data_IF_232563821267
#
_entry.id   IF_232563821267
#
_cell.length_a   1.000
_cell.length_b   1.000
_cell.length_c   1.000
_cell.angle_alpha   90.00
_cell.angle_beta   90.00
_cell.angle_gamma   90.00
#
_symmetry.space_group_name_H-M   'P 1'
#
loop_
_entity.id
_entity.type
_entity.pdbx_description
1 polymer ?
#
# COMPACT_ATOMS: atom_id res chain seq x y z
N UNK A 1 14.57 1.54 -8.77
CA UNK A 1 13.91 0.30 -10.13
C UNK A 1 15.21 -0.29 -10.74
N UNK A 2 14.47 -1.55 -10.30
CA UNK A 2 16.02 -2.65 -10.96
C UNK A 2 15.88 -2.14 -12.43
N UNK A 3 16.66 -3.08 -13.37
CA UNK A 3 16.14 -3.72 -14.54
C UNK A 3 15.38 -5.17 -14.99
N UNK A 4 14.97 -5.75 -13.58
CA UNK A 4 14.42 -6.90 -13.48
C UNK A 4 13.30 -6.75 -13.42
N UNK A 5 12.96 -5.26 -12.57
CA UNK A 5 11.31 -5.39 -12.13
C UNK A 5 10.79 -4.48 -13.50
N UNK A 6 11.55 -3.84 -14.74
CA UNK A 6 11.03 -3.19 -16.20
C UNK A 6 11.19 -4.29 -16.70
N UNK A 7 11.97 -5.30 -17.00
CA UNK A 7 11.69 -6.28 -18.24
C UNK A 7 10.66 -7.03 -17.66
N UNK A 8 10.72 -7.49 -16.12
CA UNK A 8 8.82 -8.87 -15.65
C UNK A 8 7.72 -7.68 -16.45
N UNK A 9 7.68 -6.27 -15.99
CA UNK A 9 6.75 -5.35 -16.90
C UNK A 9 6.34 -5.68 -17.98
N UNK A 10 7.83 -5.93 -19.27
CA UNK A 10 7.88 -5.66 -20.32
C UNK A 10 7.48 -7.12 -20.15
N UNK A 11 7.67 -8.51 -20.25
CA UNK A 11 7.14 -9.79 -20.26
C UNK A 11 6.01 -9.92 -20.11
N UNK A 12 5.04 -9.17 -19.06
CA UNK A 12 3.94 -9.30 -18.64
C UNK A 12 2.77 -8.18 -19.33
N UNK A 13 3.34 -7.76 -20.01
CA UNK A 13 2.86 -6.38 -21.39
C UNK A 13 2.36 -5.51 -20.37
N UNK A 14 2.65 -5.35 -19.47
CA UNK A 14 2.24 -4.48 -18.30
C UNK A 14 1.54 -3.11 -18.70
N UNK A 15 0.58 -2.61 -18.71
CA UNK A 15 0.00 -0.84 -18.92
C UNK A 15 -0.67 -0.51 -18.50
N UNK A 16 -0.78 -0.55 -17.21
CA UNK A 16 -1.02 0.05 -15.63
C UNK A 16 -0.26 -0.50 -14.86
N UNK A 17 -0.27 0.43 -13.81
CA UNK A 17 0.27 -0.27 -12.13
C UNK A 17 -0.27 0.02 -10.90
N UNK A 18 -0.97 -0.88 -10.36
CA UNK A 18 -1.30 -0.09 -8.86
C UNK A 18 -0.62 0.27 -8.04
N UNK A 19 -0.20 1.17 -7.93
CA UNK A 19 0.47 1.57 -7.05
C UNK A 19 0.17 1.92 -5.57
N UNK A 20 0.77 1.04 -4.17
CA UNK A 20 -0.07 0.87 -3.42
C UNK A 20 1.06 1.01 -2.19
N UNK A 21 0.21 1.73 -0.95
CA UNK A 21 1.50 1.66 0.65
C UNK A 21 -0.09 1.18 1.65
N UNK A 22 0.20 0.92 2.59
CA UNK A 22 -0.41 0.68 3.86
C UNK A 22 -0.74 2.21 4.75
N UNK A 23 -1.82 2.78 5.12
CA UNK A 23 -2.01 3.42 5.93
C UNK A 23 -2.23 3.08 7.45
N UNK A 24 -1.93 4.02 8.44
CA UNK A 24 -2.09 3.45 9.89
C UNK A 24 -3.50 2.20 10.85
N UNK A 25 -4.65 2.79 9.29
CA UNK A 25 -5.74 2.06 9.59
C UNK A 25 -5.69 0.56 8.81
N UNK A 26 -4.57 0.34 8.24
CA UNK A 26 -4.42 -1.12 7.65
C UNK A 26 -5.24 -1.21 6.26
N UNK A 27 -5.64 0.37 5.60
CA UNK A 27 -6.02 0.53 4.08
C UNK A 27 -5.11 0.62 3.39
N UNK A 28 -5.03 -0.10 2.34
CA UNK A 28 -4.28 0.04 1.13
C UNK A 28 -4.67 1.86 0.36
N UNK A 29 -3.60 2.52 0.23
CA UNK A 29 -3.65 3.43 -0.22
C UNK A 29 -3.00 3.55 -1.60
N UNK A 30 -3.33 4.63 -2.47
CA UNK A 30 -2.52 4.71 -3.69
C UNK A 30 -3.18 5.12 -4.90
N UNK A 31 -2.71 4.74 -6.12
CA UNK A 31 -3.51 5.13 -7.24
C UNK A 31 -2.85 4.34 -8.13
N UNK A 32 -3.56 4.37 -9.42
CA UNK A 32 -3.33 3.55 -10.56
C UNK A 32 -2.41 4.63 -11.92
N UNK A 33 -0.98 3.87 -12.04
CA UNK A 33 -0.10 4.54 -12.84
C UNK A 33 -0.05 4.15 -13.93
N UNK A 34 0.05 4.47 -15.65
CA UNK A 34 0.47 4.30 -16.51
C UNK A 34 1.82 3.70 -16.34
N UNK A 35 2.17 2.94 -16.86
CA UNK A 35 3.48 1.61 -16.80
C UNK A 35 4.57 2.83 -16.78
N UNK A 36 4.35 2.93 -18.35
CA UNK A 36 5.66 3.91 -18.62
C UNK A 36 6.10 5.23 -17.51
N UNK A 37 4.97 5.84 -17.11
CA UNK A 37 4.84 6.90 -16.02
C UNK A 37 5.35 6.33 -14.60
N UNK A 38 5.00 5.46 -14.52
CA UNK A 38 5.53 4.29 -13.00
C UNK A 38 7.24 4.47 -13.51
N UNK A 39 7.70 3.52 -14.60
CA UNK A 39 9.12 3.54 -14.71
C UNK A 39 9.52 4.97 -14.75
N UNK A 40 9.19 5.80 -15.49
CA UNK A 40 9.89 7.36 -15.68
C UNK A 40 10.17 8.25 -13.67
N UNK A 41 9.21 7.88 -13.16
CA UNK A 41 9.31 8.68 -12.00
C UNK A 41 9.49 7.32 -10.63
N UNK A 42 9.92 6.04 -11.38
CA UNK A 42 10.48 4.98 -10.43
C UNK A 42 9.77 4.79 -8.75
N UNK A 43 8.37 4.91 -9.46
CA UNK A 43 7.72 4.98 -8.32
C UNK A 43 6.06 5.75 -8.31
N UNK A 44 5.99 6.33 -6.73
CA UNK A 44 4.62 7.39 -6.87
C UNK A 44 5.29 8.34 -5.93
N UNK A 45 4.10 9.39 -5.82
CA UNK A 45 4.30 10.31 -4.55
C UNK A 45 2.30 10.70 -4.33
N UNK A 46 3.23 10.61 -3.22
CA UNK A 46 1.42 10.60 -1.87
C UNK A 46 1.52 11.75 -1.15
N UNK A 47 0.98 12.35 -0.91
CA UNK A 47 0.83 13.23 0.89
C UNK A 47 0.91 12.42 1.54
N UNK A 48 1.80 13.03 2.79
CA UNK A 48 2.01 12.69 4.03
C UNK A 48 1.20 11.88 4.87
N UNK A 49 0.04 12.64 4.89
CA UNK A 49 -1.18 13.17 5.28
C UNK A 49 -2.36 11.82 5.18
N UNK A 50 -2.25 11.40 4.02
CA UNK A 50 -2.56 9.84 3.25
C UNK A 50 -2.60 8.64 4.60
N UNK A 51 -1.27 8.72 5.02
CA UNK A 51 -1.12 7.66 6.48
C UNK A 51 -2.44 7.69 7.57
N UNK A 52 -2.66 8.82 7.56
CA UNK A 52 -3.27 9.23 9.32
C UNK A 52 -5.09 9.26 8.77
N UNK A 53 -5.27 9.02 7.53
CA UNK A 53 -6.57 8.59 7.12
C UNK A 53 -7.28 8.43 7.80
N UNK A 54 -8.70 8.11 8.12
CA UNK A 54 -9.75 7.13 9.14
C UNK A 54 -10.38 5.91 7.46
N UNK A 55 -10.96 4.96 7.82
CA UNK A 55 -10.97 3.83 6.99
C UNK A 55 -11.87 4.41 6.45
N UNK A 56 -12.62 5.22 6.23
CA UNK A 56 -13.82 6.02 5.02
C UNK A 56 -13.01 7.36 4.32
N UNK A 57 -11.70 7.21 4.61
CA UNK A 57 -10.63 8.40 3.96
C UNK A 57 -10.83 9.99 4.51
N UNK A 58 -11.64 10.24 5.68
CA UNK A 58 -11.93 11.32 6.24
C UNK A 58 -10.26 11.65 6.68
N UNK A 59 -10.13 12.99 7.17
CA UNK A 59 -9.48 13.29 7.86
C UNK A 59 -9.25 12.99 9.53
N UNK A 60 -8.49 12.67 10.44
CA UNK A 60 -9.04 12.67 11.84
C UNK A 60 -8.96 14.22 12.27
N UNK A 61 -9.94 14.52 13.56
CA UNK A 61 -10.13 15.72 13.57
C UNK A 61 -9.00 16.44 14.95
N UNK A 62 -8.05 15.38 15.45
CA UNK A 62 -7.90 15.59 16.58
C UNK A 62 -6.53 16.17 16.48
N UNK A 63 -6.23 16.88 17.05
CA UNK A 63 -4.68 17.85 16.15
C UNK A 63 -3.62 17.17 16.68
N UNK A 64 -3.37 16.06 18.09
CA UNK A 64 -2.34 15.68 18.12
C UNK A 64 -1.82 14.90 17.04
N UNK A 65 -2.45 14.32 15.77
CA UNK A 65 -1.81 13.72 14.81
C UNK A 65 -1.19 15.05 13.82
N UNK A 66 -1.31 16.36 13.72
CA UNK A 66 -0.91 17.32 12.81
C UNK A 66 0.06 17.58 13.46
N UNK A 67 0.14 17.58 14.59
CA UNK A 67 1.63 17.92 15.25
C UNK A 67 3.11 17.07 14.94
N UNK A 68 2.43 15.52 14.27
CA UNK A 68 3.28 14.97 13.87
C UNK A 68 3.66 15.29 12.30
N UNK A 69 3.01 15.64 11.24
CA UNK A 69 2.97 16.47 9.78
C UNK A 69 3.37 17.42 9.96
N UNK A 70 4.10 17.79 8.51
CA UNK A 70 4.58 19.15 8.24
C UNK A 70 3.23 19.69 7.96
N UNK A 71 2.83 21.15 8.13
CA UNK A 71 1.97 21.57 7.62
C UNK A 71 1.43 21.96 6.38
N UNK A 72 2.43 21.75 5.62
CA UNK A 72 2.19 21.87 4.33
C UNK A 72 1.79 20.75 3.37
N UNK A 73 1.71 19.81 4.49
CA UNK A 73 1.16 18.64 3.82
C UNK A 73 2.34 18.05 2.68
N UNK A 74 3.69 17.66 2.90
CA UNK A 74 4.44 17.57 1.92
C UNK A 74 4.59 16.29 1.22
N UNK A 75 4.58 15.94 0.02
CA UNK A 75 4.53 14.88 -1.03
C UNK A 75 5.72 13.65 0.18
N UNK A 76 5.45 12.68 0.43
CA UNK A 76 6.07 11.51 0.02
C UNK A 76 6.63 11.01 -0.64
N UNK A 77 7.97 10.17 -1.06
CA UNK A 77 8.47 9.44 -2.32
C UNK A 77 8.21 8.15 -1.69
N UNK A 78 7.30 7.50 -2.73
CA UNK A 78 6.99 5.93 -2.61
C UNK A 78 7.71 5.32 -3.45
N UNK A 79 8.16 4.68 -2.87
CA UNK A 79 9.88 3.78 -3.77
C UNK A 79 8.72 2.04 -3.83
N UNK A 80 9.07 1.51 -5.12
CA UNK A 80 8.47 0.47 -5.29
C UNK A 80 9.23 -0.98 -4.69
N UNK A 81 8.42 -1.67 -3.62
CA UNK A 81 9.54 -3.28 -3.28
C UNK A 81 9.50 -4.13 -4.48
N UNK A 82 10.97 -4.19 -4.72
CA UNK A 82 11.08 -5.06 -6.15
C UNK A 82 10.38 -6.84 -5.62
N UNK A 83 10.95 -7.26 -4.55
CA UNK A 83 9.91 -8.32 -3.92
C UNK A 83 8.19 -8.11 -3.97
N UNK A 84 7.57 -6.81 -4.18
CA UNK A 84 6.20 -6.99 -3.90
C UNK A 84 5.90 -6.75 -5.09
N UNK A 85 6.25 -7.38 -6.20
CA UNK A 85 4.99 -7.18 -7.48
C UNK A 85 4.39 -8.64 -7.93
N UNK A 86 3.12 -7.83 -8.33
CA UNK A 86 2.24 -9.04 -8.71
C UNK A 86 1.24 -8.64 -9.60
N UNK A 87 0.98 -9.80 -10.51
CA UNK A 87 0.00 -9.56 -11.30
C UNK A 87 -1.11 -9.71 -10.91
N UNK A 88 -2.36 -8.74 -11.14
CA UNK A 88 -3.40 -8.72 -10.79
C UNK A 88 -4.91 -9.17 -11.65
N UNK A 89 -5.17 -10.15 -11.55
CA UNK A 89 -5.83 -11.77 -12.71
C UNK A 89 -7.31 -10.98 -12.37
N UNK A 90 -7.69 -10.35 -11.73
CA UNK A 90 -8.75 -9.69 -11.86
C UNK A 90 -9.20 -8.32 -12.94
N UNK A 91 -8.04 -7.75 -13.26
CA UNK A 91 -8.21 -6.20 -13.83
C UNK A 91 -8.37 -6.64 -15.27
N UNK A 92 -9.17 -5.76 -16.16
CA UNK A 92 -9.40 -6.06 -17.79
C UNK A 92 -8.26 -6.01 -18.25
N UNK A 93 -7.54 -4.63 -18.39
CA UNK A 93 -5.91 -4.58 -19.03
C UNK A 93 -5.15 -5.33 -18.28
N UNK A 94 -3.90 -5.76 -18.50
CA UNK A 94 -2.60 -6.33 -17.98
C UNK A 94 -2.06 -5.13 -17.07
N UNK A 95 -2.07 -5.49 -15.98
CA UNK A 95 -2.24 -4.73 -14.60
C UNK A 95 -1.30 -5.32 -13.43
N UNK A 96 -0.26 -4.82 -12.81
CA UNK A 96 0.42 -5.16 -12.20
C UNK A 96 0.27 -4.48 -10.56
N UNK A 97 0.17 -5.13 -9.63
CA UNK A 97 -0.18 -4.19 -7.84
C UNK A 97 1.59 -3.99 -7.40
N UNK A 98 1.69 -3.34 -6.95
CA UNK A 98 3.30 -3.09 -6.31
C UNK A 98 3.05 -2.18 -5.40
N UNK A 99 4.05 -2.70 -4.13
CA UNK A 99 3.86 -1.97 -3.07
C UNK A 99 5.12 -1.47 -2.57
N UNK A 100 4.84 -0.12 -2.02
CA UNK A 100 6.00 0.92 -1.37
C UNK A 100 6.18 0.64 0.01
N UNK A 101 7.44 1.40 -0.59
CA UNK A 101 8.19 1.64 1.10
C UNK A 101 8.08 3.95 0.79
N UNK A 102 7.87 4.45 2.27
CA UNK A 102 7.55 5.60 1.76
C UNK A 102 8.95 6.43 2.62
N UNK A 103 9.53 7.47 1.78
CA UNK A 103 10.72 8.34 2.36
C UNK A 103 10.26 9.49 2.16
N UNK A 104 10.73 10.49 3.09
CA UNK A 104 10.86 12.04 3.21
C UNK A 104 11.77 12.31 1.59
N UNK A 105 11.78 13.59 1.27
CA UNK A 105 12.19 14.12 0.37
C UNK A 105 13.63 13.82 0.64
N UNK A 106 14.69 13.70 1.85
CA UNK A 106 15.70 13.79 2.01
C UNK A 106 16.40 12.02 2.01
N UNK A 107 14.95 11.65 1.72
CA UNK A 107 15.36 9.53 1.43
C UNK A 107 15.17 9.16 3.27
N UNK A 108 14.51 9.97 4.04
CA UNK A 108 14.63 8.96 4.87
C UNK A 108 12.97 8.24 5.41
N UNK A 109 13.26 6.59 6.09
CA UNK A 109 11.81 6.12 5.91
C UNK A 109 10.76 7.15 6.95
N UNK A 110 9.61 7.62 6.57
CA UNK A 110 8.16 7.90 6.95
C UNK A 110 8.23 7.16 8.42
N UNK A 111 8.09 7.53 9.43
CA UNK A 111 7.81 7.31 10.52
C UNK A 111 6.68 6.48 11.33
N UNK A 112 5.58 7.18 10.59
CA UNK A 112 4.49 6.84 10.77
C UNK A 112 4.41 5.60 9.73
N UNK A 113 4.48 5.13 8.53
CA UNK A 113 4.15 4.30 7.99
C UNK A 113 4.70 2.87 8.76
N UNK A 114 3.43 1.49 8.23
CA UNK A 114 2.99 0.53 9.43
C UNK A 114 4.25 0.25 8.84
N UNK A 115 4.69 -0.16 7.40
CA UNK A 115 5.42 -1.05 6.72
C UNK A 115 7.17 -0.58 6.94
N UNK A 116 6.86 0.72 7.32
CA UNK A 116 8.55 1.02 7.61
C UNK A 116 8.71 0.52 9.78
N UNK A 117 7.72 0.72 10.10
CA UNK A 117 7.49 0.03 11.66
C UNK A 117 7.97 -1.12 11.80
N UNK A 118 7.10 -1.69 10.47
CA UNK A 118 7.38 -3.84 10.55
C UNK A 118 9.21 -3.36 9.99
N UNK A 119 9.26 -2.61 9.22
CA UNK A 119 10.74 -3.01 8.99
C UNK A 119 12.16 -2.67 10.40
N UNK A 120 11.48 -1.63 10.64
CA UNK A 120 12.27 -1.73 12.08
C UNK A 120 12.33 -2.88 13.33
N UNK A 121 11.10 -3.18 13.72
CA UNK A 121 10.70 -4.71 14.36
C UNK A 121 11.75 -5.77 13.25
N UNK A 122 11.71 -5.71 12.79
CA UNK A 122 12.14 -7.30 11.71
C UNK A 122 13.96 -6.92 11.76
N UNK A 123 14.26 -5.79 11.82
CA UNK A 123 15.37 -5.68 12.33
C UNK A 123 15.98 -5.91 13.68
N UNK A 124 15.30 -5.92 14.74
CA UNK A 124 15.09 -5.93 15.89
C UNK A 124 15.72 -7.17 15.66
N UNK A 125 14.61 -8.34 15.41
CA UNK A 125 14.94 -9.56 15.35
C UNK A 125 15.99 -9.97 14.78
N UNK A 126 16.51 -9.64 13.53
CA UNK A 126 17.58 -9.87 12.72
C UNK A 126 19.61 -9.24 13.61
N UNK A 127 18.98 -8.76 14.53
CA UNK A 127 20.36 -8.40 15.19
C UNK A 127 20.41 -9.11 16.45
N UNK A 128 19.60 -9.59 16.86
CA UNK A 128 19.42 -10.79 17.78
C UNK A 128 19.74 -12.37 16.48
N UNK A 129 20.07 -12.50 15.65
CA UNK A 129 20.40 -13.62 14.76
C UNK A 129 18.43 -14.66 14.94
N UNK A 130 17.01 -13.81 14.95
CA UNK A 130 16.34 -14.57 15.50
C UNK A 130 15.50 -14.30 13.99
N UNK A 131 14.45 -15.06 13.53
CA UNK A 131 14.05 -15.00 12.42
C UNK A 131 12.61 -15.42 12.51
N UNK A 132 11.55 -14.14 12.83
CA UNK A 132 10.27 -14.46 12.72
C UNK A 132 9.63 -15.67 12.37
N UNK A 133 8.26 -16.16 12.35
CA UNK A 133 7.94 -17.57 11.51
C UNK A 133 6.05 -16.77 11.61
N UNK A 134 5.39 -16.03 10.56
CA UNK A 134 4.07 -15.60 10.89
C UNK A 134 3.12 -16.00 10.02
N UNK A 135 1.53 -17.12 10.33
CA UNK A 135 0.89 -17.27 9.36
C UNK A 135 -0.05 -16.25 9.59
N UNK A 136 -0.60 -14.83 8.65
CA UNK A 136 -1.50 -14.51 8.60
C UNK A 136 -2.92 -15.30 8.24
N UNK A 137 -4.27 -14.77 9.18
CA UNK A 137 -5.32 -15.29 8.69
C UNK A 137 -6.54 -14.71 8.12
N UNK A 138 -6.73 -14.86 7.63
CA UNK A 138 -7.99 -13.78 7.03
C UNK A 138 -9.29 -15.00 7.30
N UNK A 139 -9.85 -14.00 8.14
CA UNK A 139 -11.78 -13.91 8.20
C UNK A 139 -12.38 -12.92 7.05
N UNK A 140 -13.49 -13.81 6.30
CA UNK A 140 -14.65 -13.16 5.55
C UNK A 140 -15.81 -13.85 5.67
N UNK A 141 -16.97 -13.05 5.50
CA UNK A 141 -18.25 -13.70 5.17
C UNK A 141 -18.94 -13.51 3.70
N UNK A 142 -18.77 -14.77 2.80
CA UNK A 142 -19.53 -14.24 1.67
C UNK A 142 -21.27 -14.18 2.00
N UNK A 143 -21.65 -12.66 1.25
CA UNK A 143 -22.50 -12.29 1.20
C UNK A 143 -23.55 -12.17 0.09
N UNK A 144 -24.56 -12.32 0.28
CA UNK A 144 -25.41 -12.14 -1.10
C UNK A 144 -25.09 -10.44 -2.00
N UNK A 145 -25.43 -10.66 -3.38
CA UNK A 145 -25.21 -9.24 -3.91
C UNK A 145 -26.32 -8.47 -3.60
N UNK A 146 -25.53 -7.51 -3.04
CA UNK A 146 -26.39 -6.30 -2.42
C UNK A 146 -27.16 -5.54 -3.81
N UNK A 147 -28.22 -5.25 -3.65
CA UNK A 147 -29.36 -4.29 -4.52
C UNK A 147 -29.53 -2.68 -3.82
N UNK A 148 -29.06 -2.53 -2.41
CA UNK A 148 -29.24 -1.76 -1.85
C UNK A 148 -28.23 -1.40 -0.79
N UNK A 149 -27.73 -0.16 -0.76
CA UNK A 149 -26.28 -0.14 -0.55
C UNK A 149 -26.34 0.55 1.11
N UNK A 150 -27.46 0.61 1.40
CA UNK A 150 -27.55 0.85 2.64
C UNK A 150 -27.87 -0.20 3.78
N UNK A 151 -27.66 -1.30 3.01
CA UNK A 151 -28.11 -2.90 3.56
C UNK A 151 -26.97 -3.87 3.51
N UNK A 152 -26.49 -4.22 5.17
CA UNK A 152 -25.75 -5.03 4.96
C UNK A 152 -26.48 -6.41 4.18
N UNK A 153 -25.48 -7.24 3.31
CA UNK A 153 -25.94 -8.70 2.27
C UNK A 153 -26.14 -9.63 3.69
N UNK A 154 -26.64 -10.28 3.22
CA UNK A 154 -27.56 -11.43 4.05
C UNK A 154 -26.25 -12.44 3.82
N UNK A 155 -25.77 -12.83 4.80
CA UNK A 155 -24.27 -13.83 5.01
C UNK A 155 -24.91 -15.00 4.55
N UNK A 156 -24.60 -16.05 3.33
CA UNK A 156 -25.26 -17.08 2.80
C UNK A 156 -23.93 -18.53 3.93
N UNK A 157 -24.89 -19.04 4.73
CA UNK A 157 -24.23 -19.89 5.32
C UNK A 157 -24.90 -20.86 4.29
N UNK A 158 -24.45 -21.76 3.57
CA UNK A 158 -25.04 -22.95 3.43
C UNK A 158 -24.26 -24.19 4.01
N UNK A 159 -25.00 -24.44 5.22
CA UNK A 159 -24.34 -26.53 5.41
C UNK A 159 -24.09 -27.11 4.43
#
# INVERSE_FOLDING_TARGET
MSSYMVEWMREHRITEVECMISDLTGIARGKISPTNKFIAEKGMRLPESVLLQTVTGDYVEDDIYYDLLDPADIDMVCRPDENAVFLVPWAIEPTAQVIHDTYDKKGNPIELSPRNILKKVLKLYADKGWQPVVAPEMEFYLVARQQNPHEIGRASCRE
#
